data_IF_028657624275
#
_entry.id   IF_028657624275
#
_cell.length_a   1.000
_cell.length_b   1.000
_cell.length_c   1.000
_cell.angle_alpha   90.00
_cell.angle_beta   90.00
_cell.angle_gamma   90.00
#
_symmetry.space_group_name_H-M   'P 1'
#
loop_
_entity.id
_entity.type
_entity.pdbx_description
1 polymer ?
#
# COMPACT_ATOMS: atom_id res chain seq x y z
N UNK A 1 -14.54 9.95 -13.10
CA UNK A 1 -13.58 10.61 -14.07
C UNK A 1 -13.75 12.36 -13.48
N UNK A 2 -13.29 12.51 -12.10
CA UNK A 2 -13.62 13.88 -11.18
C UNK A 2 -13.66 15.14 -12.59
N UNK A 3 -13.96 15.88 -12.60
CA UNK A 3 -14.10 17.60 -13.56
C UNK A 3 -13.12 18.11 -12.24
N UNK A 4 -12.02 18.56 -13.93
CA UNK A 4 -10.40 19.07 -13.29
C UNK A 4 -11.13 19.90 -12.48
N UNK A 5 -12.33 20.94 -12.72
CA UNK A 5 -12.90 21.59 -12.36
C UNK A 5 -12.92 21.52 -10.37
N UNK A 6 -13.61 20.72 -10.27
CA UNK A 6 -14.03 20.07 -8.52
C UNK A 6 -12.61 19.43 -8.04
N UNK A 7 -11.60 19.13 -8.33
CA UNK A 7 -10.36 19.10 -8.01
C UNK A 7 -9.61 20.74 -7.46
N UNK A 8 -10.15 21.80 -8.67
CA UNK A 8 -9.27 22.70 -7.94
C UNK A 8 -9.92 23.79 -6.84
N UNK A 9 -11.66 23.00 -7.32
CA UNK A 9 -12.13 23.98 -5.49
C UNK A 9 -11.53 23.33 -4.70
N UNK A 10 -11.11 22.33 -4.32
CA UNK A 10 -10.88 21.66 -3.20
C UNK A 10 -9.23 21.79 -2.67
N UNK A 11 -8.63 22.54 -3.33
CA UNK A 11 -7.54 22.76 -3.09
C UNK A 11 -7.36 24.55 -2.53
N UNK A 12 -8.11 24.96 -2.52
CA UNK A 12 -8.33 26.41 -1.29
C UNK A 12 -7.86 26.03 0.08
N UNK A 13 -6.48 26.42 0.78
CA UNK A 13 -6.46 27.08 1.98
C UNK A 13 -6.09 26.11 3.10
N UNK A 14 -7.05 24.59 3.36
CA UNK A 14 -7.28 24.02 4.42
C UNK A 14 -6.98 22.99 4.50
N UNK A 15 -5.98 22.11 5.52
CA UNK A 15 -5.26 20.80 5.81
C UNK A 15 -6.53 19.86 5.88
N UNK A 16 -7.85 20.37 6.20
CA UNK A 16 -9.26 19.58 5.99
C UNK A 16 -9.51 19.24 4.62
N UNK A 17 -9.24 20.06 3.53
CA UNK A 17 -9.75 20.07 2.52
C UNK A 17 -8.53 18.81 1.66
N UNK A 18 -7.35 18.64 2.46
CA UNK A 18 -7.11 17.30 1.69
C UNK A 18 -7.15 15.78 2.21
N UNK A 19 -7.73 15.59 3.17
CA UNK A 19 -8.34 15.12 3.97
C UNK A 19 -9.70 14.39 2.77
N UNK A 20 -10.66 15.07 3.07
CA UNK A 20 -11.63 15.28 1.70
C UNK A 20 -11.40 14.78 0.67
N UNK A 21 -10.19 15.45 -0.14
CA UNK A 21 -9.63 15.12 -1.12
C UNK A 21 -9.50 13.24 -1.49
N UNK A 22 -8.63 13.20 -0.19
CA UNK A 22 -8.29 12.26 0.00
C UNK A 22 -9.18 11.06 -0.18
N UNK A 23 -10.26 11.24 0.51
CA UNK A 23 -11.31 10.42 0.91
C UNK A 23 -12.11 10.27 -0.34
N UNK A 24 -12.75 11.40 -1.27
CA UNK A 24 -13.32 11.28 -2.08
C UNK A 24 -12.50 10.25 -3.32
N UNK A 25 -10.98 10.48 -3.49
CA UNK A 25 -10.20 9.79 -4.54
C UNK A 25 -9.92 8.07 -3.75
N UNK A 26 -10.25 7.73 -2.52
CA UNK A 26 -10.03 6.53 -1.87
C UNK A 26 -11.77 5.97 -2.41
N UNK A 27 -12.84 6.60 -2.21
CA UNK A 27 -14.28 6.12 -2.50
C UNK A 27 -14.39 5.92 -4.20
N UNK A 28 -13.65 6.89 -4.91
CA UNK A 28 -13.62 6.73 -6.68
C UNK A 28 -13.10 5.56 -7.10
N UNK A 29 -11.87 5.52 -6.61
CA UNK A 29 -10.60 4.86 -6.95
C UNK A 29 -10.54 3.24 -6.17
N UNK A 30 -10.82 3.62 -5.39
CA UNK A 30 -10.44 2.14 -4.60
C UNK A 30 -11.58 1.37 -3.77
N UNK A 31 -12.81 1.63 -4.25
CA UNK A 31 -13.99 1.38 -3.79
C UNK A 31 -14.11 0.46 -2.94
N UNK A 32 -13.45 -0.83 -3.38
CA UNK A 32 -12.90 -2.22 -3.02
C UNK A 32 -11.65 -1.80 -2.03
N UNK A 33 -12.31 -1.69 -0.68
CA UNK A 33 -10.94 -2.06 0.29
C UNK A 33 -10.35 -3.15 0.79
N UNK A 34 -10.84 -4.33 0.07
CA UNK A 34 -10.59 -5.57 0.70
C UNK A 34 -9.36 -6.14 -1.11
N UNK A 35 -9.12 -5.50 -1.38
CA UNK A 35 -9.17 -5.75 -2.67
C UNK A 35 -7.19 -6.66 -2.90
N UNK A 36 -6.62 -6.23 -1.57
CA UNK A 36 -5.40 -7.47 -0.90
C UNK A 36 -6.05 -8.74 -0.47
N UNK A 37 -7.08 -8.44 -0.19
CA UNK A 37 -7.67 -9.65 0.59
C UNK A 37 -8.15 -10.58 -0.16
N UNK A 38 -8.57 -10.44 -1.47
CA UNK A 38 -9.62 -10.64 -2.25
C UNK A 38 -8.46 -11.47 -3.07
N UNK A 39 -7.25 -10.82 -3.55
CA UNK A 39 -6.41 -11.16 -4.50
C UNK A 39 -5.44 -12.44 -3.58
N UNK A 40 -5.38 -12.27 -2.20
CA UNK A 40 -4.91 -13.48 -1.75
C UNK A 40 -5.61 -14.56 -1.55
N UNK A 41 -7.19 -14.59 -1.15
CA UNK A 41 -8.03 -15.73 -1.29
C UNK A 41 -8.01 -16.54 -2.79
N UNK A 42 -7.48 -15.35 -3.63
CA UNK A 42 -7.75 -16.14 -5.38
C UNK A 42 -6.50 -16.70 -5.30
N UNK A 43 -5.38 -16.15 -4.58
CA UNK A 43 -4.18 -16.87 -4.87
C UNK A 43 -4.07 -18.38 -4.53
N UNK A 44 -4.57 -18.62 -3.07
CA UNK A 44 -4.43 -19.51 -2.18
C UNK A 44 -5.28 -20.37 -1.76
N UNK A 45 -5.59 -21.57 -2.74
CA UNK A 45 -7.21 -22.12 -3.04
C UNK A 45 -6.99 -22.78 -1.60
N UNK A 46 -6.06 -23.02 -0.69
CA UNK A 46 -6.17 -23.45 0.67
C UNK A 46 -6.01 -22.46 2.00
N UNK A 47 -6.81 -23.30 3.11
CA UNK A 47 -6.08 -22.16 4.16
C UNK A 47 -5.18 -22.23 4.71
N UNK A 48 -4.63 -23.42 4.82
CA UNK A 48 -2.93 -23.26 4.79
C UNK A 48 -2.12 -22.35 4.65
N UNK A 49 -2.06 -22.42 2.99
CA UNK A 49 -1.27 -21.93 1.87
C UNK A 49 -1.44 -20.18 2.23
N UNK A 50 -3.18 -19.79 2.26
CA UNK A 50 -3.19 -18.40 2.99
C UNK A 50 -2.53 -17.56 4.38
N UNK A 51 -2.70 -18.87 4.97
CA UNK A 51 -2.07 -18.49 6.33
C UNK A 51 -0.74 -18.27 6.50
N UNK A 52 -0.10 -19.17 5.53
CA UNK A 52 1.58 -19.24 5.55
C UNK A 52 2.02 -18.16 4.83
N UNK A 53 1.23 -17.61 3.67
CA UNK A 53 1.22 -16.02 3.07
C UNK A 53 1.51 -15.40 4.02
N UNK A 54 0.00 -15.48 4.85
CA UNK A 54 -0.19 -14.20 5.62
C UNK A 54 1.03 -14.04 6.54
N UNK A 55 1.37 -14.62 7.27
CA UNK A 55 2.35 -14.79 8.36
C UNK A 55 3.95 -14.64 8.27
N UNK A 56 3.90 -15.00 6.60
CA UNK A 56 5.62 -14.10 6.26
C UNK A 56 5.68 -13.00 6.28
N UNK A 57 4.47 -12.85 5.42
CA UNK A 57 3.95 -11.42 4.92
C UNK A 57 3.99 -10.47 5.74
N UNK A 58 3.18 -10.47 6.79
CA UNK A 58 3.35 -9.68 8.47
C UNK A 58 4.52 -9.28 8.44
N UNK A 59 5.24 -10.40 8.67
CA UNK A 59 6.56 -10.29 9.25
C UNK A 59 7.49 -9.19 8.59
N UNK A 60 7.78 -9.77 7.27
CA UNK A 60 8.22 -9.14 6.36
C UNK A 60 8.17 -7.40 6.24
N UNK A 61 6.60 -7.38 6.24
CA UNK A 61 6.41 -6.02 6.02
C UNK A 61 7.03 -5.28 7.33
N UNK A 62 6.79 -5.62 8.81
CA UNK A 62 7.33 -5.12 9.84
C UNK A 62 8.89 -5.10 10.20
N UNK A 63 9.29 -6.37 9.04
CA UNK A 63 10.33 -5.88 9.39
C UNK A 63 11.47 -4.85 8.64
N UNK A 64 10.52 -4.39 7.45
CA UNK A 64 11.35 -3.11 6.29
C UNK A 64 10.39 -2.17 6.52
N UNK A 65 9.47 -2.12 7.63
CA UNK A 65 8.69 -0.85 8.64
C UNK A 65 9.51 -0.61 9.23
N UNK A 66 10.41 -1.44 10.06
CA UNK A 66 11.45 -0.82 11.06
C UNK A 66 12.85 -0.60 10.51
N UNK A 67 13.13 -1.24 9.58
CA UNK A 67 14.36 -0.54 8.97
C UNK A 67 14.29 0.57 8.11
N UNK A 68 12.81 1.04 7.58
CA UNK A 68 12.41 2.47 6.51
C UNK A 68 12.69 3.48 8.02
N UNK A 69 11.96 3.10 9.27
CA UNK A 69 12.11 3.98 10.49
C UNK A 69 13.45 4.18 10.98
N UNK A 70 13.88 3.39 11.35
CA UNK A 70 15.61 3.62 11.93
C UNK A 70 16.46 3.86 10.77
N UNK A 71 16.14 3.73 9.20
CA UNK A 71 17.58 4.25 8.79
C UNK A 71 17.21 5.25 7.61
N UNK A 72 15.75 5.48 7.54
CA UNK A 72 15.50 6.52 6.43
C UNK A 72 15.41 6.39 5.07
N UNK A 73 15.02 4.81 4.94
CA UNK A 73 15.08 4.49 3.75
C UNK A 73 13.79 4.73 2.78
N UNK A 74 13.57 5.21 1.98
CA UNK A 74 12.22 5.51 1.52
C UNK A 74 11.83 4.37 1.05
N UNK A 75 11.07 3.03 0.99
CA UNK A 75 10.95 1.85 0.56
C UNK A 75 9.50 1.89 0.09
N UNK A 76 8.61 2.95 0.18
CA UNK A 76 7.47 2.72 0.18
C UNK A 76 6.82 3.73 -1.07
N UNK A 77 7.78 4.07 -1.74
CA UNK A 77 7.47 5.05 -3.03
C UNK A 77 6.70 3.63 -4.13
N UNK A 78 5.86 4.62 -5.46
CA UNK A 78 5.68 3.74 -6.26
C UNK A 78 6.26 2.70 -6.61
N UNK A 79 6.07 1.01 -7.17
CA UNK A 79 6.62 0.23 -7.33
C UNK A 79 7.96 -0.30 -6.97
N UNK A 80 8.47 -0.28 -5.74
CA UNK A 80 9.69 -0.12 -4.95
C UNK A 80 9.15 -1.49 -4.14
N UNK A 81 7.50 -2.37 -4.04
CA UNK A 81 7.50 -3.78 -3.15
C UNK A 81 7.00 -4.67 -3.88
N UNK A 82 8.22 -5.17 -4.09
CA UNK A 82 8.33 -6.94 -5.05
C UNK A 82 7.38 -7.83 -3.98
N UNK A 83 6.13 -8.48 -4.09
CA UNK A 83 5.60 -9.21 -3.02
C UNK A 83 6.01 -10.82 -4.01
N UNK A 84 6.52 -11.31 -3.40
CA UNK A 84 7.42 -12.78 -3.27
C UNK A 84 5.62 -13.73 -3.69
N UNK A 85 5.27 -14.14 -4.45
CA UNK A 85 3.77 -14.67 -3.83
C UNK A 85 4.11 -16.64 -3.56
N UNK A 86 5.31 -16.97 -3.78
CA UNK A 86 5.77 -18.30 -3.59
C UNK A 86 5.47 -18.29 -1.84
N UNK A 87 6.01 -17.75 -1.02
CA UNK A 87 5.99 -17.11 -0.15
C UNK A 87 5.91 -16.50 1.25
N UNK A 88 5.22 -15.46 0.32
CA UNK A 88 4.80 -13.88 0.96
C UNK A 88 5.51 -13.32 1.39
N UNK A 89 6.69 -13.43 1.19
CA UNK A 89 7.68 -12.49 1.38
C UNK A 89 7.98 -11.39 0.97
N UNK A 90 8.53 -9.83 1.14
CA UNK A 90 8.33 -8.41 0.64
C UNK A 90 10.11 -8.04 0.58
N UNK A 91 10.01 -7.97 -1.05
CA UNK A 91 11.42 -7.32 -1.21
C UNK A 91 11.24 -6.42 -2.17
N UNK A 92 11.59 -5.05 -1.19
CA UNK A 92 12.06 -3.90 -1.99
C UNK A 92 13.32 -3.84 -2.76
N UNK A 93 12.68 -3.32 -3.77
CA UNK A 93 13.29 -3.48 -5.34
C UNK A 93 14.65 -1.88 -5.07
N UNK A 94 14.19 -1.35 -4.48
CA UNK A 94 15.59 0.07 -4.02
C UNK A 94 15.27 0.16 -2.89
N UNK A 95 16.07 -0.02 -1.72
CA UNK A 95 16.84 0.45 -0.78
C UNK A 95 17.35 1.78 -0.66
N UNK A 96 16.76 2.93 -0.85
CA UNK A 96 17.19 4.58 -1.06
C UNK A 96 17.75 5.04 0.14
N UNK A 97 19.04 5.64 0.50
CA UNK A 97 18.71 6.22 1.83
C UNK A 97 18.00 7.84 1.12
N UNK A 98 17.25 8.37 2.13
CA UNK A 98 16.60 9.78 1.61
C UNK A 98 17.55 10.82 1.73
N UNK A 99 18.60 11.55 1.32
CA UNK A 99 19.18 12.28 1.22
C UNK A 99 18.42 13.64 0.77
#
# INVERSE_FOLDING_TARGET
MLSIKKYYELLDDNNDNLLNIYQVVQNEYFTNKQLLHQWTLNEYSNATGYFSFRKIFAISIGFYSTLNYIFGFNMYTNNQLNIQRSIGNINPLYLKLQY
#
